data_IF_272181076344
#
_entry.id   IF_272181076344
#
_cell.length_a   1.000
_cell.length_b   1.000
_cell.length_c   1.000
_cell.angle_alpha   90.00
_cell.angle_beta   90.00
_cell.angle_gamma   90.00
#
_symmetry.space_group_name_H-M   'P 1'
#
loop_
_entity.id
_entity.type
_entity.pdbx_description
1 polymer ?
#
# COMPACT_ATOMS: atom_id res chain seq x y z
N UNK A 1 -19.71 6.97 -21.91
CA UNK A 1 -20.06 5.55 -21.81
C UNK A 1 -19.08 5.55 -22.95
N UNK A 2 -18.84 3.82 -22.88
CA UNK A 2 -18.07 3.26 -24.06
C UNK A 2 -19.30 2.34 -24.89
N UNK A 3 -19.54 2.97 -25.66
CA UNK A 3 -20.24 2.33 -26.75
C UNK A 3 -19.24 1.24 -27.76
N UNK A 4 -20.13 0.00 -27.29
CA UNK A 4 -19.51 -1.14 -28.33
C UNK A 4 -20.85 -1.92 -28.66
N UNK A 5 -20.54 -2.28 -29.46
CA UNK A 5 -21.29 -3.27 -30.37
C UNK A 5 -20.92 -4.94 -30.05
N UNK A 6 -20.46 -5.59 -29.39
CA UNK A 6 -20.24 -6.44 -28.69
C UNK A 6 -19.34 -6.44 -27.36
N UNK A 7 -18.89 -7.64 -26.96
CA UNK A 7 -18.06 -7.60 -25.81
C UNK A 7 -16.36 -7.68 -26.13
N UNK A 8 -16.05 -8.49 -27.54
CA UNK A 8 -14.60 -8.04 -28.01
C UNK A 8 -14.02 -6.47 -28.86
N UNK A 9 -15.34 -5.89 -29.14
CA UNK A 9 -15.00 -4.87 -29.42
C UNK A 9 -15.57 -3.45 -27.79
N UNK A 10 -15.85 -4.07 -27.18
CA UNK A 10 -15.87 -3.47 -26.14
C UNK A 10 -14.27 -3.67 -25.11
N UNK A 11 -14.56 -4.86 -24.71
CA UNK A 11 -12.60 -5.15 -24.77
C UNK A 11 -11.54 -4.17 -25.58
N UNK A 12 -11.90 -4.18 -26.95
CA UNK A 12 -10.59 -3.38 -27.62
C UNK A 12 -10.29 -1.82 -27.06
N UNK A 13 -11.47 -1.35 -27.07
CA UNK A 13 -12.32 -0.42 -26.65
C UNK A 13 -11.63 0.12 -25.94
N UNK A 14 -11.50 -0.37 -24.47
CA UNK A 14 -11.09 -0.26 -22.90
C UNK A 14 -9.79 -0.39 -23.49
N UNK A 15 -8.63 -1.32 -24.08
CA UNK A 15 -7.60 -1.09 -23.97
C UNK A 15 -6.99 -0.18 -25.00
N UNK A 16 -7.66 0.32 -25.52
CA UNK A 16 -7.31 1.62 -26.78
C UNK A 16 -7.09 3.15 -25.69
N UNK A 17 -8.43 3.10 -24.64
CA UNK A 17 -8.68 3.83 -23.82
C UNK A 17 -7.60 4.30 -22.65
N UNK A 18 -7.19 2.80 -22.57
CA UNK A 18 -6.13 2.74 -21.27
C UNK A 18 -5.11 2.92 -21.64
N UNK A 19 -4.51 2.45 -22.94
CA UNK A 19 -3.43 2.99 -23.53
C UNK A 19 -3.16 4.23 -24.06
N UNK A 20 -4.20 4.79 -24.57
CA UNK A 20 -4.30 6.47 -25.20
C UNK A 20 -3.95 7.03 -23.67
N UNK A 21 -4.78 6.91 -22.72
CA UNK A 21 -4.71 7.52 -21.44
C UNK A 21 -3.43 7.27 -20.38
N UNK A 22 -2.45 6.50 -20.92
CA UNK A 22 -0.83 6.21 -20.35
C UNK A 22 -0.04 7.47 -20.75
N UNK A 23 -0.30 9.02 -20.17
CA UNK A 23 0.78 9.64 -19.31
C UNK A 23 1.16 8.94 -18.12
N UNK A 24 1.31 7.36 -17.74
CA UNK A 24 1.87 7.00 -17.25
C UNK A 24 2.99 7.24 -16.71
N UNK A 25 2.93 8.64 -15.48
CA UNK A 25 4.10 9.11 -14.93
C UNK A 25 4.31 8.10 -14.10
N UNK A 26 5.11 7.10 -14.72
CA UNK A 26 6.54 6.26 -14.05
C UNK A 26 6.37 6.83 -12.75
N UNK A 27 6.51 5.92 -12.00
CA UNK A 27 6.48 6.01 -10.37
C UNK A 27 8.64 5.84 -10.67
N UNK A 28 9.51 6.85 -10.64
CA UNK A 28 10.66 6.32 -9.96
C UNK A 28 10.90 5.56 -8.98
N UNK A 29 11.12 4.04 -9.26
CA UNK A 29 11.16 3.12 -8.03
C UNK A 29 12.84 3.45 -7.81
N UNK A 30 14.07 4.11 -7.79
CA UNK A 30 15.02 4.20 -7.33
C UNK A 30 14.94 5.01 -6.29
N UNK A 31 13.91 5.74 -6.37
CA UNK A 31 13.82 6.79 -5.09
C UNK A 31 12.79 6.07 -4.09
N UNK A 32 12.32 4.81 -4.17
CA UNK A 32 11.54 3.96 -3.16
C UNK A 32 12.46 2.49 -2.81
N UNK A 33 11.90 2.08 -1.69
CA UNK A 33 12.53 1.02 -0.84
C UNK A 33 11.38 0.20 -0.50
N UNK A 34 11.65 -1.00 -0.21
CA UNK A 34 11.40 -1.49 0.53
C UNK A 34 12.07 -2.04 1.89
N UNK A 35 11.84 -2.47 3.14
CA UNK A 35 12.46 -2.79 4.03
C UNK A 35 12.15 -3.40 5.25
N UNK A 36 12.83 -3.60 5.83
CA UNK A 36 12.98 -4.84 7.35
C UNK A 36 13.36 -4.02 7.99
N UNK A 37 13.12 -4.03 9.72
CA UNK A 37 14.31 -3.55 10.69
C UNK A 37 13.88 -4.80 11.99
N UNK A 38 14.98 -4.52 12.27
CA UNK A 38 15.55 -5.61 13.32
C UNK A 38 15.98 -4.46 14.35
N UNK A 39 14.94 -5.14 15.13
CA UNK A 39 14.91 -4.44 16.89
C UNK A 39 15.70 -4.84 17.60
N UNK A 40 16.24 -6.00 17.58
CA UNK A 40 17.82 -6.14 18.90
C UNK A 40 18.68 -5.18 18.55
N UNK A 41 19.37 -5.56 17.19
CA UNK A 41 19.95 -4.20 16.62
C UNK A 41 19.82 -2.82 16.27
N UNK A 42 18.35 -2.71 16.53
CA UNK A 42 18.11 -1.56 16.16
C UNK A 42 18.56 -0.61 14.20
N UNK A 43 18.36 -1.38 13.91
CA UNK A 43 18.82 -1.62 12.17
C UNK A 43 17.81 -1.87 11.78
N UNK A 44 17.85 -1.01 10.30
CA UNK A 44 16.68 -1.43 8.91
C UNK A 44 17.48 -1.37 7.88
N UNK A 45 17.30 -2.36 7.22
CA UNK A 45 17.68 -2.56 6.14
C UNK A 45 16.57 -2.57 5.06
N UNK A 46 16.67 -1.71 3.98
CA UNK A 46 16.17 -0.93 3.10
C UNK A 46 16.52 -1.68 1.66
N UNK A 47 15.94 -2.17 0.81
CA UNK A 47 16.48 -2.43 -0.40
C UNK A 47 15.71 -1.81 -1.34
N UNK A 48 16.63 -1.02 -2.28
CA UNK A 48 15.81 0.04 -3.60
C UNK A 48 15.51 -1.05 -4.66
N UNK A 49 13.89 -0.30 -5.09
CA UNK A 49 13.20 -1.00 -5.49
C UNK A 49 13.61 -1.30 -7.37
N UNK A 50 14.53 0.27 -7.12
CA UNK A 50 14.98 0.27 -9.03
C UNK A 50 15.82 -0.63 -9.03
N UNK A 51 17.16 -0.66 -8.37
CA UNK A 51 18.52 -1.00 -8.68
C UNK A 51 18.48 -2.65 -7.77
N UNK A 52 17.52 -2.88 -6.78
CA UNK A 52 18.32 -3.97 -5.91
C UNK A 52 18.79 -3.51 -4.64
N UNK A 53 19.46 -2.20 -5.06
CA UNK A 53 20.87 -2.36 -3.97
C UNK A 53 20.29 -2.01 -2.05
N UNK A 54 21.43 -2.43 -1.43
CA UNK A 54 20.99 -3.03 -0.19
C UNK A 54 21.88 -1.70 0.29
N UNK A 55 20.84 -1.17 1.40
CA UNK A 55 21.60 -0.30 2.71
C UNK A 55 21.18 -0.15 4.02
N UNK A 56 21.69 0.18 4.90
CA UNK A 56 21.35 -0.11 6.28
C UNK A 56 21.62 1.52 6.85
N UNK A 57 20.42 1.53 7.59
CA UNK A 57 20.03 2.64 8.59
C UNK A 57 19.84 2.57 9.96
N UNK A 58 20.16 3.16 10.90
CA UNK A 58 20.07 3.23 12.46
C UNK A 58 18.90 3.50 12.67
N UNK A 59 17.83 3.02 13.20
CA UNK A 59 16.67 3.56 13.45
C UNK A 59 16.37 4.83 14.54
N UNK A 60 17.13 4.67 15.61
CA UNK A 60 16.99 5.73 16.62
C UNK A 60 17.98 6.78 16.32
N UNK A 61 19.23 7.14 15.48
CA UNK A 61 19.78 7.99 14.73
C UNK A 61 19.72 8.26 13.23
N UNK A 62 18.71 7.79 12.57
CA UNK A 62 18.90 7.71 11.01
C UNK A 62 20.11 7.76 10.35
N UNK A 63 21.49 7.56 10.88
CA UNK A 63 22.60 7.49 10.35
C UNK A 63 22.31 6.69 9.27
N UNK A 64 22.83 6.54 8.42
CA UNK A 64 22.92 5.07 7.38
C UNK A 64 24.29 5.65 6.29
N UNK A 65 24.54 4.08 5.99
CA UNK A 65 26.01 3.47 5.56
C UNK A 65 26.06 4.37 4.16
N UNK A 66 25.19 4.82 3.81
CA UNK A 66 25.46 5.56 2.46
C UNK A 66 24.11 6.43 2.13
N UNK A 67 24.18 7.06 1.50
CA UNK A 67 23.47 8.06 0.62
C UNK A 67 21.93 7.77 0.22
N UNK A 68 20.94 8.10 0.65
CA UNK A 68 19.50 7.96 0.71
C UNK A 68 18.20 8.67 -0.04
N UNK A 69 17.70 7.95 -0.58
CA UNK A 69 16.44 8.80 -0.51
C UNK A 69 15.56 9.74 0.24
N UNK A 70 14.77 10.71 0.47
CA UNK A 70 13.99 10.82 1.08
C UNK A 70 13.09 10.12 1.77
N UNK A 71 12.54 9.02 0.71
CA UNK A 71 11.28 7.62 0.99
C UNK A 71 12.14 7.25 2.10
N UNK A 72 13.00 7.08 2.68
CA UNK A 72 13.86 5.97 3.51
C UNK A 72 13.43 6.72 5.14
N UNK A 73 13.25 7.44 5.02
CA UNK A 73 12.94 8.48 6.81
C UNK A 73 11.51 8.43 6.87
N UNK A 74 10.49 8.07 5.68
CA UNK A 74 9.66 7.44 5.58
C UNK A 74 9.31 5.77 6.41
N UNK A 75 10.25 5.12 5.96
CA UNK A 75 10.11 3.79 6.38
C UNK A 75 10.37 3.94 8.11
N UNK A 76 11.54 4.87 8.14
CA UNK A 76 11.86 4.80 9.48
C UNK A 76 11.15 5.53 10.78
N UNK A 77 10.52 6.71 10.36
CA UNK A 77 9.30 7.16 11.23
C UNK A 77 8.27 6.14 11.38
N UNK A 78 7.98 5.22 10.26
CA UNK A 78 7.10 4.00 10.61
C UNK A 78 7.10 3.53 11.37
N UNK A 79 8.61 2.85 11.34
CA UNK A 79 9.19 2.26 12.47
C UNK A 79 9.07 2.31 14.22
N UNK A 80 9.13 4.07 14.12
CA UNK A 80 9.71 4.49 15.40
C UNK A 80 8.06 4.70 16.18
N UNK A 81 7.32 5.02 15.22
CA UNK A 81 6.00 5.24 15.26
C UNK A 81 4.98 3.67 16.03
N UNK A 82 5.69 2.82 15.26
CA UNK A 82 4.81 1.56 15.04
C UNK A 82 5.66 0.42 15.55
N UNK A 83 5.89 0.57 16.98
CA UNK A 83 7.44 -0.90 17.18
C UNK A 83 6.73 -2.39 16.39
N UNK A 84 5.27 -2.68 16.18
CA UNK A 84 4.82 -3.71 16.21
C UNK A 84 5.22 -4.35 14.93
N UNK A 85 5.31 -3.18 14.03
CA UNK A 85 6.12 -3.12 12.43
C UNK A 85 7.35 -3.72 12.43
N UNK A 86 7.93 -4.67 11.46
CA UNK A 86 8.99 -4.75 11.15
C UNK A 86 9.28 -5.36 9.61
N UNK A 87 8.68 -4.90 9.07
CA UNK A 87 8.56 -5.58 7.51
C UNK A 87 7.87 -4.04 6.89
N UNK A 88 8.32 -3.65 5.73
CA UNK A 88 7.46 -2.38 5.20
C UNK A 88 7.80 -2.96 3.15
N UNK A 89 6.74 -3.38 2.78
CA UNK A 89 6.62 -3.26 1.41
C UNK A 89 6.31 -1.64 0.79
N UNK A 90 6.95 -1.07 -0.13
CA UNK A 90 6.44 -0.21 -1.13
C UNK A 90 5.89 -0.35 -2.69
N UNK A 91 4.55 -0.80 -2.48
CA UNK A 91 3.44 -1.24 -3.33
C UNK A 91 3.40 -0.05 -4.28
N UNK A 92 4.41 -0.22 -5.32
CA UNK A 92 3.93 0.56 -6.62
C UNK A 92 3.56 0.25 -8.11
N UNK A 93 2.63 -1.17 -8.01
CA UNK A 93 1.95 -2.04 -9.09
C UNK A 93 0.74 -1.00 -9.64
N UNK A 94 0.70 -1.10 -10.76
CA UNK A 94 0.23 -0.04 -11.71
C UNK A 94 -1.03 0.36 -11.38
N UNK A 95 -2.43 -0.69 -10.80
CA UNK A 95 -3.21 0.28 -9.81
C UNK A 95 -3.42 1.02 -8.97
N UNK A 96 -2.36 0.10 -8.00
CA UNK A 96 -2.22 1.20 -6.84
C UNK A 96 -1.24 2.11 -6.55
N UNK A 97 -0.70 2.48 -7.94
CA UNK A 97 -0.62 3.88 -8.31
C UNK A 97 -1.00 4.93 -8.61
N UNK A 98 -2.34 3.88 -9.76
CA UNK A 98 -3.06 4.88 -10.41
C UNK A 98 -4.14 5.59 -9.15
N UNK A 99 -4.50 4.69 -8.04
CA UNK A 99 -5.48 4.96 -7.29
C UNK A 99 -4.66 5.93 -6.07
N UNK A 100 -3.52 5.82 -5.68
CA UNK A 100 -2.51 7.14 -5.26
C UNK A 100 -2.79 8.24 -5.78
N UNK A 101 -2.95 8.17 -7.26
CA UNK A 101 -3.39 9.71 -8.00
C UNK A 101 -4.55 10.36 -7.66
N UNK A 102 -5.65 9.64 -6.86
CA UNK A 102 -7.10 9.86 -7.40
C UNK A 102 -6.84 11.01 -5.83
N UNK A 103 -6.00 11.05 -4.89
CA UNK A 103 -5.91 12.26 -4.01
C UNK A 103 -7.15 11.79 -2.97
N UNK A 104 -7.60 10.24 -3.00
CA UNK A 104 -8.99 10.43 -1.84
C UNK A 104 -8.79 8.84 -0.80
N UNK A 105 -9.12 9.31 0.21
CA UNK A 105 -9.27 7.76 1.09
C UNK A 105 -9.25 6.70 0.75
N UNK A 106 -8.92 5.14 0.48
CA UNK A 106 -9.48 4.46 0.32
C UNK A 106 -10.69 3.83 1.35
N UNK A 107 -12.71 3.21 0.54
CA UNK A 107 -13.06 2.29 1.47
C UNK A 107 -13.22 1.04 1.78
N UNK A 108 -13.69 -0.37 1.84
CA UNK A 108 -13.21 -1.29 1.65
C UNK A 108 -14.69 -1.67 1.06
N UNK A 109 -14.26 -2.22 -0.08
CA UNK A 109 -15.41 -2.75 -1.36
C UNK A 109 -15.46 -4.24 -1.00
N UNK A 110 -13.76 -5.05 -0.54
CA UNK A 110 -14.01 -6.27 -0.39
C UNK A 110 -13.90 -6.15 1.41
N UNK A 111 -14.43 -7.85 1.74
CA UNK A 111 -14.45 -8.34 2.92
C UNK A 111 -12.88 -8.02 3.72
N UNK A 112 -12.13 -8.71 2.74
CA UNK A 112 -10.39 -8.90 2.96
C UNK A 112 -9.39 -7.78 3.17
N UNK A 113 -10.00 -6.56 2.69
CA UNK A 113 -9.44 -5.45 2.46
C UNK A 113 -10.06 -4.53 3.84
N UNK A 114 -11.57 -5.03 4.56
CA UNK A 114 -12.08 -4.21 5.79
C UNK A 114 -11.25 -5.32 7.00
N UNK A 115 -10.75 -6.18 6.70
CA UNK A 115 -10.30 -7.34 7.78
C UNK A 115 -9.28 -6.89 7.85
N UNK A 116 -8.08 -6.78 7.06
CA UNK A 116 -6.66 -6.70 7.14
C UNK A 116 -6.33 -4.95 7.25
N UNK A 117 -6.79 -4.33 6.41
CA UNK A 117 -6.57 -3.15 6.33
C UNK A 117 -7.66 -1.83 6.86
N UNK A 118 -8.86 -2.60 7.54
CA UNK A 118 -9.82 -1.55 8.35
C UNK A 118 -10.63 -0.77 7.52
N UNK A 119 -11.18 -0.42 8.14
CA UNK A 119 -12.42 0.63 7.86
C UNK A 119 -12.01 1.75 6.70
N UNK A 120 -10.97 1.85 6.43
CA UNK A 120 -10.06 3.24 5.84
C UNK A 120 -8.98 3.02 5.69
N UNK A 121 -8.22 3.46 4.52
CA UNK A 121 -7.03 3.06 4.04
C UNK A 121 -6.99 4.86 3.72
N UNK A 122 -5.78 6.20 4.64
CA UNK A 122 -5.75 7.07 4.44
C UNK A 122 -4.50 7.76 3.13
N UNK A 123 -4.97 8.54 2.33
CA UNK A 123 -3.85 9.09 1.62
C UNK A 123 -2.97 10.02 2.11
N UNK A 124 -1.73 10.08 2.20
CA UNK A 124 -1.14 11.38 2.64
C UNK A 124 0.29 11.68 1.67
N UNK A 125 0.93 12.47 1.93
CA UNK A 125 2.16 12.53 1.81
C UNK A 125 3.06 11.63 2.22
N UNK A 126 4.68 11.36 1.04
CA UNK A 126 5.41 10.50 2.45
C UNK A 126 5.65 10.86 3.65
N UNK A 127 5.89 11.66 3.82
CA UNK A 127 6.91 12.70 5.03
C UNK A 127 5.31 12.24 6.30
N UNK A 128 4.04 12.47 6.27
CA UNK A 128 3.36 12.29 6.58
C UNK A 128 2.57 10.65 6.63
N UNK A 129 3.50 9.70 5.89
CA UNK A 129 2.78 8.28 5.91
C UNK A 129 2.31 7.66 8.00
N UNK A 130 3.59 7.77 8.35
CA UNK A 130 3.61 7.22 9.77
C UNK A 130 2.17 7.96 10.80
N UNK A 131 2.15 9.43 10.60
CA UNK A 131 0.96 9.92 11.01
C UNK A 131 -0.16 9.29 10.41
N UNK A 132 -0.15 9.07 9.01
CA UNK A 132 -1.82 8.57 8.43
C UNK A 132 -1.87 7.09 8.78
N UNK A 133 -1.02 6.27 9.12
CA UNK A 133 -1.32 5.13 9.05
C UNK A 133 -2.00 4.91 10.48
N UNK A 134 -2.46 5.35 11.58
CA UNK A 134 -2.70 5.49 12.92
C UNK A 134 -3.37 3.89 13.24
N UNK A 135 -2.02 3.17 13.47
CA UNK A 135 -2.09 1.88 13.53
C UNK A 135 -2.73 0.67 12.78
N UNK A 136 -2.56 1.39 11.54
CA UNK A 136 -3.53 0.67 10.51
C UNK A 136 -2.11 -0.49 9.74
N UNK A 137 -2.61 -1.21 9.04
CA UNK A 137 -1.18 -1.33 8.26
C UNK A 137 -0.80 -0.98 6.27
N UNK A 138 -1.81 -0.42 6.08
CA UNK A 138 -1.38 0.35 4.75
C UNK A 138 -1.77 1.92 5.07
N UNK A 139 -1.19 2.49 4.11
CA UNK A 139 -1.39 4.18 4.02
C UNK A 139 -1.09 4.30 2.57
N UNK A 140 -2.09 4.65 1.65
CA UNK A 140 -1.68 5.27 0.20
C UNK A 140 -0.84 6.73 0.29
N UNK A 141 -0.01 6.79 -0.84
CA UNK A 141 1.30 7.62 -0.60
C UNK A 141 1.18 8.53 -1.94
N UNK A 142 0.69 9.31 -2.00
CA UNK A 142 0.18 10.40 -2.79
C UNK A 142 1.44 10.32 -3.72
N UNK A 143 0.66 9.68 -4.90
CA UNK A 143 1.83 9.77 -6.67
C UNK A 143 2.57 8.62 -6.51
N UNK A 144 2.70 8.10 -5.38
CA UNK A 144 4.35 7.38 -4.83
C UNK A 144 3.42 5.58 -4.77
N UNK A 145 2.12 5.30 -4.68
CA UNK A 145 1.79 3.87 -4.72
C UNK A 145 1.71 4.19 -3.07
N UNK A 146 1.85 2.70 -2.37
CA UNK A 146 1.28 2.59 -1.24
C UNK A 146 2.82 2.06 -0.05
N UNK A 147 2.41 2.66 1.39
CA UNK A 147 3.29 1.57 2.06
C UNK A 147 2.37 0.23 2.81
N UNK A 148 3.02 -1.04 2.76
CA UNK A 148 2.29 -1.71 3.14
C UNK A 148 2.62 -2.28 4.44
N UNK A 149 2.49 -2.63 5.34
CA UNK A 149 3.49 -2.79 7.26
C UNK A 149 2.86 -4.25 7.56
N UNK A 150 3.57 -4.88 8.01
CA UNK A 150 3.27 -6.08 8.97
C UNK A 150 4.69 -6.65 9.95
N UNK A 151 3.96 -7.23 11.01
CA UNK A 151 5.01 -7.81 11.95
C UNK A 151 6.18 -8.63 11.36
N UNK A 152 5.73 -9.42 10.60
CA UNK A 152 6.26 -10.29 9.84
C UNK A 152 6.29 -10.14 8.29
N UNK A 153 7.26 -10.81 7.12
CA UNK A 153 7.40 -10.50 5.86
C UNK A 153 5.85 -10.88 5.42
N UNK A 154 5.62 -11.85 5.64
CA UNK A 154 4.03 -12.64 5.57
C UNK A 154 2.84 -11.88 5.22
N UNK A 155 2.92 -11.12 6.21
CA UNK A 155 1.53 -10.05 7.12
C UNK A 155 1.92 -8.70 6.07
N UNK A 156 3.41 -8.23 5.91
CA UNK A 156 3.70 -7.04 4.50
C UNK A 156 3.02 -7.42 3.27
N UNK A 157 3.58 -8.80 3.10
CA UNK A 157 3.16 -9.29 1.70
C UNK A 157 1.61 -9.84 1.58
N UNK A 158 0.82 -9.68 2.59
CA UNK A 158 -0.70 -10.20 2.56
C UNK A 158 -1.73 -8.38 2.48
N UNK A 159 -0.70 -7.72 3.34
CA UNK A 159 -1.25 -6.46 2.84
C UNK A 159 -1.09 -5.70 1.35
N UNK A 160 0.59 -5.99 1.22
CA UNK A 160 0.48 -5.71 0.09
C UNK A 160 -0.48 -6.53 -1.49
N UNK A 161 -1.02 -7.73 -1.22
CA UNK A 161 -1.98 -8.35 -2.27
C UNK A 161 -3.16 -7.38 -1.47
N UNK A 162 -3.37 -7.28 -0.99
CA UNK A 162 -4.97 -7.44 -1.02
C UNK A 162 -5.47 -5.39 -1.22
N UNK A 163 -3.89 -4.55 -0.79
CA UNK A 163 -3.91 -3.35 -1.45
C UNK A 163 -4.21 -3.31 -2.89
N UNK A 164 -2.91 -4.25 -3.70
CA UNK A 164 -3.75 -4.32 -5.38
C UNK A 164 -4.73 -5.06 -5.96
N UNK A 165 -5.21 -5.77 -5.35
CA UNK A 165 -6.77 -6.51 -5.46
C UNK A 165 -7.65 -5.37 -5.18
N UNK A 166 -7.77 -4.71 -3.99
CA UNK A 166 -8.58 -3.39 -3.80
C UNK A 166 -8.77 -2.47 -4.94
N UNK A 167 -7.34 -2.00 -4.97
CA UNK A 167 -7.14 -0.84 -6.16
C UNK A 167 -7.89 -1.23 -7.25
N UNK A 168 -7.59 -2.68 -7.37
CA UNK A 168 -7.82 -3.26 -9.08
C UNK A 168 -9.62 -3.17 -9.02
N UNK A 169 -9.59 -3.63 -8.37
CA UNK A 169 -11.75 -3.44 -7.73
C UNK A 169 -12.51 -2.22 -7.53
N UNK A 170 -11.38 -1.46 -7.45
CA UNK A 170 -12.07 0.64 -6.89
C UNK A 170 -11.62 0.60 -8.35
N UNK A 171 -10.49 0.58 -9.16
CA UNK A 171 -10.89 1.21 -10.57
C UNK A 171 -11.76 1.01 -11.45
N UNK A 172 -11.88 -0.98 -11.24
CA UNK A 172 -12.87 -1.57 -12.11
C UNK A 172 -14.28 -0.89 -11.94
N UNK A 173 -14.74 -0.46 -10.63
CA UNK A 173 -16.10 0.14 -10.38
C UNK A 173 -16.27 1.41 -11.19
N UNK A 174 -14.70 2.19 -11.60
CA UNK A 174 -15.06 3.43 -12.05
C UNK A 174 -15.38 3.45 -13.47
N UNK A 175 -15.06 1.85 -14.18
CA UNK A 175 -15.15 1.47 -15.82
C UNK A 175 -17.01 0.82 -15.59
N UNK A 176 -16.94 -0.03 -15.01
CA UNK A 176 -18.12 -0.97 -14.89
C UNK A 176 -19.25 -0.39 -14.41
N UNK A 177 -19.38 0.87 -13.32
CA UNK A 177 -20.11 1.11 -12.56
C UNK A 177 -20.30 1.54 -11.19
N UNK A 178 -20.76 1.62 -10.46
CA UNK A 178 -21.32 1.90 -9.12
C UNK A 178 -21.05 0.71 -7.98
N UNK A 179 -20.26 0.70 -7.07
CA UNK A 179 -19.82 -0.23 -5.85
C UNK A 179 -20.51 0.82 -4.78
N UNK A 180 -21.15 -0.26 -3.26
CA UNK A 180 -21.03 0.56 -2.32
C UNK A 180 -20.16 -0.08 -1.09
N UNK A 181 -19.47 0.71 -0.79
CA UNK A 181 -18.31 0.25 0.00
C UNK A 181 -19.23 -0.01 1.53
N UNK A 182 -18.38 -0.97 1.95
CA UNK A 182 -19.11 -1.96 3.00
C UNK A 182 -18.89 -0.64 4.09
N UNK A 183 -20.36 -0.87 4.93
CA UNK A 183 -20.70 0.10 6.21
C UNK A 183 -19.51 0.34 6.95
N UNK A 184 -18.91 1.36 7.49
CA UNK A 184 -18.09 1.79 8.28
C UNK A 184 -17.98 0.65 9.77
N UNK A 185 -18.80 0.61 10.29
CA UNK A 185 -19.38 -0.15 11.65
C UNK A 185 -18.80 -1.77 11.44
N UNK A 186 -19.32 -2.08 10.04
CA UNK A 186 -19.57 -3.70 10.16
C UNK A 186 -17.88 -3.96 9.96
N UNK A 187 -17.31 -2.87 9.03
CA UNK A 187 -15.90 -3.20 8.12
C UNK A 187 -15.24 -3.20 9.69
N UNK A 188 -15.21 -2.03 10.35
CA UNK A 188 -14.33 -2.16 11.87
C UNK A 188 -15.11 -3.67 13.02
N UNK A 189 -15.84 -4.20 12.82
CA UNK A 189 -16.12 -5.18 13.31
C UNK A 189 -15.71 -6.55 12.69
N UNK A 190 -15.46 -6.35 11.11
CA UNK A 190 -14.67 -7.07 10.59
C UNK A 190 -12.96 -7.45 11.10
N UNK A 191 -12.55 -5.93 11.15
CA UNK A 191 -11.24 -5.96 11.35
C UNK A 191 -11.24 -6.42 12.65
N UNK A 192 -11.45 -6.10 14.05
CA UNK A 192 -11.95 -7.01 15.51
C UNK A 192 -11.80 -8.03 15.59
N UNK A 193 -12.66 -8.79 14.98
CA UNK A 193 -12.75 -10.14 14.57
C UNK A 193 -11.41 -10.59 14.05
N UNK A 194 -11.08 -10.10 13.20
CA UNK A 194 -9.94 -10.47 12.53
C UNK A 194 -8.60 -10.32 13.56
N UNK A 195 -8.49 -9.37 14.25
CA UNK A 195 -7.21 -9.20 14.97
C UNK A 195 -7.23 -10.09 16.18
N UNK A 196 -8.93 -10.47 16.64
CA UNK A 196 -8.34 -11.53 17.90
C UNK A 196 -8.42 -12.46 17.87
N UNK A 197 -9.19 -13.24 16.55
CA UNK A 197 -9.26 -14.63 16.61
C UNK A 197 -7.89 -15.19 15.10
N UNK A 198 -7.83 -14.34 14.26
CA UNK A 198 -6.99 -14.96 12.99
C UNK A 198 -5.31 -14.61 12.82
N UNK A 199 -5.22 -13.27 13.59
CA UNK A 199 -3.46 -12.20 13.97
C UNK A 199 -3.01 -13.59 14.61
N UNK A 200 -3.56 -13.99 15.94
CA UNK A 200 -2.94 -14.79 17.09
C UNK A 200 -2.51 -16.40 15.91
N UNK A 201 -3.20 -16.73 15.16
CA UNK A 201 -3.19 -17.99 14.97
C UNK A 201 -1.89 -18.21 13.80
N UNK A 202 -1.82 -16.83 13.21
CA UNK A 202 0.03 -16.61 12.29
C UNK A 202 1.14 -16.47 13.07
N UNK A 203 1.26 -16.34 14.38
CA UNK A 203 2.20 -16.02 15.17
C UNK A 203 2.97 -17.08 16.06
N UNK A 204 1.78 -18.66 15.64
CA UNK A 204 2.57 -19.71 16.46
C UNK A 204 2.97 -20.42 14.61
#
# INVERSE_FOLDING_TARGET
GIKADNLNDFCTKIADRITKSKKTVEIDESLLYNSSCNRDDGKITLTNKGDGSVASMDLKTGEADKALAPSADAHRSVYLAYPSFNYIIHNTSSEVAAVSRLGKNMKPLLDDFAQICGPKVKIASIDKCAKALKGKNAVLVKDLGALCCGAVEGDAQAVDMIMSKSCLTLLGTKIFGKAKAINPVEALLMRVVYLTKYSKQASK
#
